data_IF_928996225881
#
_entry.id   IF_928996225881
#
_cell.length_a   1.000
_cell.length_b   1.000
_cell.length_c   1.000
_cell.angle_alpha   90.00
_cell.angle_beta   90.00
_cell.angle_gamma   90.00
#
_symmetry.space_group_name_H-M   'P 1'
#
loop_
_entity.id
_entity.type
_entity.pdbx_description
1 polymer ?
#
# COMPACT_ATOMS: atom_id res chain seq x y z
N UNK A 1 15.23 -2.11 81.74
CA UNK A 1 13.14 -1.82 80.99
C UNK A 1 13.73 -0.97 79.91
N UNK A 2 14.06 0.24 80.24
CA UNK A 2 14.27 1.27 78.91
C UNK A 2 14.88 1.00 77.94
N UNK A 3 16.22 0.44 77.90
CA UNK A 3 17.30 0.06 77.15
C UNK A 3 16.81 -0.84 75.82
N UNK A 4 15.78 -1.78 76.91
CA UNK A 4 15.44 -3.57 76.04
C UNK A 4 14.32 -2.90 75.22
N UNK A 5 13.46 -1.77 75.56
CA UNK A 5 12.27 -0.97 74.53
C UNK A 5 12.77 0.15 73.69
N UNK A 6 14.09 0.41 73.74
CA UNK A 6 15.09 1.54 72.58
C UNK A 6 15.79 0.11 71.52
N UNK A 7 15.98 -0.63 72.00
CA UNK A 7 16.37 -1.72 71.18
C UNK A 7 15.25 -2.59 70.69
N UNK A 8 14.17 -2.79 70.96
CA UNK A 8 13.17 -3.44 70.29
C UNK A 8 12.55 -2.37 69.32
N UNK A 9 11.78 -1.23 69.56
CA UNK A 9 11.90 -0.45 68.57
C UNK A 9 13.29 -0.03 67.73
N UNK A 10 14.50 -0.30 67.56
CA UNK A 10 15.45 -0.31 66.44
C UNK A 10 14.97 -1.41 65.68
N UNK A 11 15.20 -2.54 66.08
CA UNK A 11 14.91 -3.64 65.17
C UNK A 11 13.56 -3.64 64.81
N UNK A 12 12.51 -2.83 65.01
CA UNK A 12 11.13 -2.32 64.08
C UNK A 12 11.30 -1.24 63.33
N UNK A 13 12.32 -0.73 63.61
CA UNK A 13 12.66 0.23 62.17
C UNK A 13 13.22 -0.28 61.37
N UNK A 14 14.63 -1.07 62.07
CA UNK A 14 15.50 -2.03 60.32
C UNK A 14 14.39 -2.32 59.98
N UNK A 15 13.17 -3.61 60.37
CA UNK A 15 12.17 -4.21 59.78
C UNK A 15 11.11 -3.29 58.50
N UNK A 16 10.93 -2.15 59.22
CA UNK A 16 10.40 -1.46 57.73
C UNK A 16 11.42 -0.76 57.14
N UNK A 17 11.91 -0.29 57.57
CA UNK A 17 13.22 -0.03 56.71
C UNK A 17 13.41 -1.07 55.29
N UNK A 18 13.40 -2.16 55.86
CA UNK A 18 13.71 -3.16 54.80
C UNK A 18 12.29 -3.85 53.78
N UNK A 19 11.41 -3.52 54.47
CA UNK A 19 9.99 -3.38 53.63
C UNK A 19 9.62 -2.48 52.95
N UNK A 20 9.93 -1.21 53.58
CA UNK A 20 10.26 -0.60 52.43
C UNK A 20 10.81 -0.01 51.47
N UNK A 21 11.83 -0.69 51.56
CA UNK A 21 12.98 -1.16 50.11
C UNK A 21 12.72 -2.34 49.56
N UNK A 22 11.74 -3.28 49.67
CA UNK A 22 11.42 -3.86 48.84
C UNK A 22 10.07 -3.96 48.35
N UNK A 23 9.26 -2.76 48.84
CA UNK A 23 7.97 -1.98 48.08
C UNK A 23 8.76 -0.91 47.21
N UNK A 24 9.51 -0.47 47.63
CA UNK A 24 9.76 0.93 46.29
C UNK A 24 10.78 -0.54 45.16
N UNK A 25 11.77 -1.20 45.39
CA UNK A 25 11.64 -1.49 44.51
C UNK A 25 10.77 -2.45 43.41
N UNK A 26 9.98 -3.42 44.11
CA UNK A 26 8.81 -3.71 43.37
C UNK A 26 7.57 -2.43 42.65
N UNK A 27 7.78 -1.07 43.19
CA UNK A 27 6.97 -0.52 42.75
C UNK A 27 7.52 0.07 41.23
N UNK A 28 9.13 0.22 41.30
CA UNK A 28 9.93 0.73 40.08
C UNK A 28 10.18 -0.48 39.82
N UNK A 29 10.23 -1.89 39.68
CA UNK A 29 9.69 -2.84 38.68
C UNK A 29 8.51 -2.81 37.75
N UNK A 30 7.53 -2.75 38.22
CA UNK A 30 6.27 -2.48 37.79
C UNK A 30 6.18 -0.98 36.91
N UNK A 31 6.71 -0.09 37.47
CA UNK A 31 6.39 1.00 36.68
C UNK A 31 7.55 1.06 35.36
N UNK A 32 8.42 0.37 35.58
CA UNK A 32 9.50 -0.58 34.32
C UNK A 32 8.74 -0.97 33.23
N UNK A 33 7.89 -2.09 33.68
CA UNK A 33 7.24 -2.88 33.02
C UNK A 33 5.85 -2.23 32.17
N UNK A 34 5.22 -0.96 32.87
CA UNK A 34 4.26 -0.73 32.55
C UNK A 34 4.60 0.50 31.33
N UNK A 35 5.88 1.12 31.45
CA UNK A 35 6.81 1.94 30.42
C UNK A 35 7.08 1.42 29.10
N UNK A 36 7.74 -0.02 29.52
CA UNK A 36 7.49 -1.01 28.13
C UNK A 36 6.75 -1.49 27.72
N UNK A 37 5.39 -1.20 28.47
CA UNK A 37 4.05 -1.96 27.95
C UNK A 37 3.54 -0.81 26.79
N UNK A 38 3.70 0.22 27.28
CA UNK A 38 3.05 1.67 26.98
C UNK A 38 3.66 1.44 25.70
N UNK A 39 5.15 1.32 25.82
CA UNK A 39 6.33 2.22 24.49
C UNK A 39 5.72 1.05 23.50
N UNK A 40 5.22 -0.51 23.94
CA UNK A 40 4.61 -1.18 22.66
C UNK A 40 3.35 -1.06 21.94
N UNK A 41 2.73 -0.67 23.10
CA UNK A 41 1.60 -0.39 22.35
C UNK A 41 1.20 0.94 21.64
N UNK A 42 2.21 1.96 22.19
CA UNK A 42 2.20 3.22 20.88
C UNK A 42 2.95 2.77 19.43
N UNK A 43 3.88 1.95 19.64
CA UNK A 43 4.19 0.91 18.09
C UNK A 43 3.53 0.42 17.66
N UNK A 44 2.63 -0.38 18.37
CA UNK A 44 1.69 -1.34 17.52
C UNK A 44 0.55 -0.90 16.87
N UNK A 45 0.06 0.48 17.52
CA UNK A 45 -0.86 1.76 17.27
C UNK A 45 -0.19 2.00 15.79
N UNK A 46 0.70 2.72 16.01
CA UNK A 46 1.25 3.21 14.81
C UNK A 46 1.35 2.52 13.56
N UNK A 47 2.04 1.04 13.80
CA UNK A 47 1.99 0.01 12.89
C UNK A 47 0.56 -0.54 12.10
N UNK A 48 -0.50 -0.18 13.00
CA UNK A 48 -1.90 -0.20 12.57
C UNK A 48 -2.52 0.72 11.53
N UNK A 49 -2.01 1.90 11.84
CA UNK A 49 -2.09 3.37 11.23
C UNK A 49 -1.56 3.15 10.08
N UNK A 50 -0.11 3.09 9.89
CA UNK A 50 0.59 2.52 8.47
C UNK A 50 0.05 1.45 7.87
N UNK A 51 -0.44 0.17 8.14
CA UNK A 51 -0.90 -0.66 7.39
C UNK A 51 -1.82 -0.51 7.08
N UNK A 52 -3.01 0.47 7.43
CA UNK A 52 -4.53 0.95 7.27
C UNK A 52 -4.46 1.81 6.14
N UNK A 53 -3.36 2.99 6.07
CA UNK A 53 -3.10 3.72 4.81
C UNK A 53 -2.77 2.32 3.24
N UNK A 54 -1.99 1.51 3.65
CA UNK A 54 -1.75 0.67 3.03
C UNK A 54 -2.69 -0.28 2.42
N UNK A 55 -3.24 -0.92 3.24
CA UNK A 55 -4.96 -1.34 2.99
C UNK A 55 -5.59 -0.70 1.62
N UNK A 56 -5.88 0.19 2.49
CA UNK A 56 -6.58 1.34 1.39
C UNK A 56 -5.75 1.61 -0.13
N UNK A 57 -4.27 1.59 -0.35
CA UNK A 57 -4.14 2.00 -1.31
C UNK A 57 -4.07 0.49 -2.37
N UNK A 58 -3.94 -0.50 -1.48
CA UNK A 58 -4.18 -1.87 -1.96
C UNK A 58 -5.45 -2.02 -2.80
N UNK A 59 -6.61 -1.73 -1.55
CA UNK A 59 -7.62 -2.03 -2.30
C UNK A 59 -7.99 -0.71 -3.38
N UNK A 60 -7.87 0.27 -3.49
CA UNK A 60 -7.34 1.07 -5.18
C UNK A 60 -6.46 0.43 -6.01
N UNK A 61 -5.90 -0.08 -5.79
CA UNK A 61 -5.12 -0.79 -6.84
C UNK A 61 -6.03 -2.01 -7.14
N UNK A 62 -7.05 -2.76 -6.73
CA UNK A 62 -7.86 -4.10 -6.40
C UNK A 62 -8.70 -3.71 -7.75
N UNK A 63 -9.34 -2.94 -7.15
CA UNK A 63 -10.39 -2.16 -8.04
C UNK A 63 -9.71 -1.74 -9.29
N UNK A 64 -9.01 -1.13 -10.12
CA UNK A 64 -8.37 -0.54 -10.82
C UNK A 64 -8.15 -1.47 -12.00
N UNK A 65 -7.36 -3.24 -11.04
CA UNK A 65 -7.26 -3.88 -11.80
C UNK A 65 -8.52 -4.67 -12.74
N UNK A 66 -9.51 -5.04 -11.50
CA UNK A 66 -11.05 -5.16 -11.67
C UNK A 66 -11.48 -4.78 -13.19
N UNK A 67 -11.16 -3.10 -12.99
CA UNK A 67 -12.00 -2.38 -14.03
C UNK A 67 -10.65 -2.63 -15.35
N UNK A 68 -9.60 -2.59 -15.54
CA UNK A 68 -8.78 -3.19 -16.45
C UNK A 68 -8.96 -4.60 -16.88
N UNK A 69 -9.35 -5.43 -16.28
CA UNK A 69 -9.42 -7.32 -16.60
C UNK A 69 -10.78 -6.69 -16.53
N UNK A 70 -11.63 -6.29 -16.98
CA UNK A 70 -13.45 -6.19 -16.76
C UNK A 70 -13.04 -6.03 -18.83
N UNK A 71 -11.98 -5.23 -19.65
CA UNK A 71 -11.78 -4.79 -20.73
C UNK A 71 -10.60 -5.12 -21.86
N UNK A 72 -9.95 -5.63 -20.68
CA UNK A 72 -9.04 -6.35 -21.35
C UNK A 72 -9.06 -7.36 -22.41
N UNK A 73 -10.06 -7.79 -22.71
CA UNK A 73 -10.41 -8.93 -23.86
C UNK A 73 -10.57 -7.52 -25.16
N UNK A 74 -11.42 -6.66 -24.80
CA UNK A 74 -11.29 -5.66 -25.90
C UNK A 74 -10.09 -4.76 -26.23
N UNK A 75 -9.73 -4.33 -25.33
CA UNK A 75 -8.46 -3.58 -25.72
C UNK A 75 -7.39 -4.73 -26.35
N UNK A 76 -7.37 -5.39 -25.87
CA UNK A 76 -6.48 -6.94 -26.81
C UNK A 76 -6.83 -6.81 -27.83
N UNK A 77 -8.12 -7.02 -28.83
CA UNK A 77 -8.60 -7.34 -29.64
C UNK A 77 -8.40 -5.92 -30.43
N UNK A 78 -8.37 -4.82 -30.10
CA UNK A 78 -8.52 -3.52 -30.75
C UNK A 78 -6.66 -3.57 -30.66
N UNK A 79 -6.30 -4.06 -30.19
CA UNK A 79 -4.33 -3.74 -30.19
C UNK A 79 -4.32 -4.91 -31.44
N UNK A 80 -4.64 -5.93 -31.35
CA UNK A 80 -4.28 -7.15 -32.18
C UNK A 80 -4.16 -6.71 -33.63
N UNK A 81 -5.95 -5.88 -33.61
CA UNK A 81 -6.54 -5.23 -35.40
C UNK A 81 -5.51 -4.35 -35.86
N UNK A 82 -5.16 -3.33 -34.86
CA UNK A 82 -4.40 -2.72 -34.99
C UNK A 82 -2.60 -2.77 -35.61
N UNK A 83 -2.48 -4.11 -35.31
CA UNK A 83 -0.50 -4.61 -34.90
C UNK A 83 -0.85 -5.46 -36.76
N UNK A 84 -2.15 -5.67 -37.08
CA UNK A 84 -2.00 -7.17 -38.23
C UNK A 84 -2.43 -6.35 -39.34
N UNK A 85 -3.72 -5.09 -39.36
CA UNK A 85 -4.06 -4.50 -40.46
C UNK A 85 -4.18 -3.19 -41.07
N UNK A 86 -3.33 -2.52 -39.36
CA UNK A 86 -3.56 -0.99 -39.86
C UNK A 86 -2.07 0.00 -40.68
N UNK A 87 -1.42 -0.93 -40.79
CA UNK A 87 -0.04 -0.76 -41.04
C UNK A 87 0.23 0.30 -42.81
N UNK A 88 -0.57 -0.37 -43.50
CA UNK A 88 -1.14 -0.23 -45.11
C UNK A 88 -1.72 1.26 -45.34
N UNK A 89 -2.23 1.28 -44.04
CA UNK A 89 -3.57 2.41 -44.29
C UNK A 89 -2.63 4.13 -43.75
N UNK A 90 -3.43 5.13 -44.58
CA UNK A 90 -2.73 6.14 -44.13
C UNK A 90 -3.77 6.70 -42.93
N UNK A 91 -3.65 7.69 -42.42
CA UNK A 91 -3.83 8.35 -40.75
C UNK A 91 -5.66 8.24 -40.74
N UNK A 92 -6.28 8.89 -41.85
CA UNK A 92 -7.49 9.14 -42.01
C UNK A 92 -8.30 7.43 -42.08
N UNK A 93 -7.70 6.65 -42.87
CA UNK A 93 -8.68 5.61 -43.08
C UNK A 93 -7.88 4.81 -41.87
N UNK A 94 -7.09 5.16 -41.32
CA UNK A 94 -6.62 4.40 -39.89
C UNK A 94 -7.55 4.77 -38.55
N UNK A 95 -8.26 5.88 -38.92
CA UNK A 95 -9.00 6.54 -37.79
C UNK A 95 -10.63 5.27 -37.91
N UNK A 96 -10.84 5.59 -38.85
CA UNK A 96 -11.82 5.21 -39.25
C UNK A 96 -12.14 3.82 -39.39
N UNK A 97 -11.00 2.84 -39.68
CA UNK A 97 -11.45 1.97 -39.08
C UNK A 97 -11.31 1.37 -37.53
N UNK A 98 -10.30 2.26 -36.93
CA UNK A 98 -10.22 2.18 -35.57
C UNK A 98 -11.75 1.88 -34.73
N UNK A 99 -12.74 2.98 -35.54
CA UNK A 99 -13.83 3.29 -35.17
C UNK A 99 -14.83 2.56 -35.23
N UNK A 100 -14.63 1.73 -36.46
CA UNK A 100 -15.63 0.58 -36.94
C UNK A 100 -15.16 -0.33 -35.93
N UNK A 101 -14.19 -0.39 -35.81
CA UNK A 101 -13.76 -2.30 -34.76
C UNK A 101 -14.31 -1.95 -33.37
N UNK A 102 -14.86 -0.52 -32.78
CA UNK A 102 -15.12 -0.19 -31.97
C UNK A 102 -17.05 -0.37 -31.51
N UNK A 103 -16.95 0.08 -32.71
CA UNK A 103 -18.52 -0.11 -33.00
C UNK A 103 -18.91 -1.53 -33.26
N UNK A 104 -18.53 -2.49 -33.56
CA UNK A 104 -18.44 -3.92 -33.51
C UNK A 104 -18.34 -4.33 -31.90
N UNK A 105 -17.40 -4.41 -31.88
CA UNK A 105 -16.83 -4.53 -30.25
C UNK A 105 -18.25 -4.01 -29.38
N UNK A 106 -18.57 -2.83 -29.36
CA UNK A 106 -20.31 -2.79 -28.68
C UNK A 106 -21.15 -3.50 -29.38
N UNK A 107 -21.33 -3.66 -30.31
CA UNK A 107 -22.64 -4.55 -30.94
C UNK A 107 -22.60 -5.48 -30.63
N UNK A 108 -21.34 -6.28 -30.33
CA UNK A 108 -20.83 -7.76 -29.36
C UNK A 108 -21.09 -7.49 -27.87
N UNK A 109 -21.51 -6.79 -27.31
CA UNK A 109 -21.41 -6.08 -26.06
C UNK A 109 -20.02 -6.93 -25.47
N UNK A 110 -18.99 -6.64 -25.77
CA UNK A 110 -17.70 -6.73 -25.55
C UNK A 110 -17.06 -5.25 -25.35
N UNK A 111 -16.55 -5.30 -24.14
CA UNK A 111 -16.34 -4.16 -22.97
C UNK A 111 -15.05 -3.71 -23.71
N UNK A 112 -14.74 -2.69 -23.63
CA UNK A 112 -13.03 -2.23 -23.74
C UNK A 112 -13.47 -0.43 -23.50
N UNK A 113 -12.22 0.11 -23.54
CA UNK A 113 -11.46 1.55 -22.84
C UNK A 113 -12.21 2.13 -24.30
N UNK A 114 -13.22 3.13 -23.89
CA UNK A 114 -13.36 4.02 -24.45
C UNK A 114 -12.01 5.27 -25.19
N UNK A 115 -11.26 5.67 -24.34
CA UNK A 115 -10.12 6.30 -24.62
C UNK A 115 -8.78 5.26 -24.53
N UNK A 116 -8.95 4.25 -25.40
CA UNK A 116 -8.08 3.67 -25.42
C UNK A 116 -6.64 3.59 -26.38
N UNK A 117 -5.86 4.42 -26.11
CA UNK A 117 -5.13 4.77 -27.16
C UNK A 117 -4.05 3.75 -26.93
N UNK A 118 -3.59 3.10 -28.13
CA UNK A 118 -3.20 1.79 -28.63
C UNK A 118 -1.51 1.63 -28.26
N UNK A 119 -0.78 2.88 -28.57
CA UNK A 119 0.55 3.14 -28.60
C UNK A 119 0.87 3.59 -26.87
N UNK A 120 0.00 4.03 -26.35
CA UNK A 120 0.19 4.04 -24.59
C UNK A 120 0.29 2.61 -24.34
N UNK A 121 -1.06 1.91 -24.50
CA UNK A 121 -0.66 0.43 -24.35
C UNK A 121 -0.19 -0.36 -24.70
N UNK A 122 0.66 -0.84 -25.55
CA UNK A 122 1.55 -1.38 -26.42
C UNK A 122 2.81 -1.10 -25.93
N UNK A 123 3.08 0.31 -25.91
CA UNK A 123 4.87 0.73 -25.63
C UNK A 123 4.78 1.57 -24.32
N UNK A 124 6.04 1.06 -23.43
CA UNK A 124 6.02 2.46 -22.26
C UNK A 124 6.30 3.90 -22.34
N UNK A 125 6.33 4.36 -21.83
CA UNK A 125 6.74 5.90 -21.93
C UNK A 125 8.27 5.87 -22.16
N UNK A 126 8.99 5.14 -20.95
CA UNK A 126 10.76 5.04 -21.33
C UNK A 126 11.29 4.57 -22.90
N UNK A 127 10.40 3.44 -23.35
CA UNK A 127 10.55 2.78 -24.36
C UNK A 127 10.67 4.01 -25.91
N UNK A 128 9.37 4.66 -25.79
CA UNK A 128 9.03 5.89 -26.83
C UNK A 128 10.03 7.18 -26.52
N UNK A 129 10.66 7.61 -24.98
CA UNK A 129 11.98 8.00 -25.31
C UNK A 129 13.25 7.78 -25.60
N UNK A 130 13.31 6.57 -25.11
CA UNK A 130 14.91 5.99 -26.13
C UNK A 130 14.72 5.83 -27.83
N UNK A 131 13.19 5.94 -28.18
CA UNK A 131 13.25 5.83 -28.97
C UNK A 131 13.42 7.39 -29.64
N UNK A 132 12.97 8.58 -29.66
CA UNK A 132 12.88 9.83 -29.86
C UNK A 132 14.50 10.02 -29.45
N UNK A 133 15.17 9.55 -28.82
CA UNK A 133 16.53 9.43 -28.61
C UNK A 133 17.29 8.87 -29.82
N UNK A 134 17.14 7.65 -30.35
CA UNK A 134 17.75 6.94 -31.53
C UNK A 134 16.97 7.34 -32.96
N UNK A 135 16.37 9.76 -32.83
CA UNK A 135 15.47 10.01 -34.08
C UNK A 135 14.57 9.59 -35.14
N UNK A 136 13.90 8.98 -33.93
CA UNK A 136 12.46 8.88 -34.35
C UNK A 136 11.86 9.98 -34.21
N UNK A 137 10.99 10.46 -35.41
CA UNK A 137 10.35 11.57 -35.22
C UNK A 137 9.17 12.13 -34.29
N UNK A 138 8.87 13.09 -34.10
CA UNK A 138 7.61 13.23 -32.93
C UNK A 138 6.23 13.38 -33.59
#
# INVERSE_FOLDING_TARGET
>A
AEQEQIKAMEQKIVGYKQEYAQLISAVQQIKMEMDQVNAKCGRATKLVDDLSSEKTRWEMSSRGFQEQTATLIGDCLICGAFCTFIGFFDLFMRQQLMHSWRDQLEEASIKQKEDLSVIDYLCKPSERFQWKENALPD
#
